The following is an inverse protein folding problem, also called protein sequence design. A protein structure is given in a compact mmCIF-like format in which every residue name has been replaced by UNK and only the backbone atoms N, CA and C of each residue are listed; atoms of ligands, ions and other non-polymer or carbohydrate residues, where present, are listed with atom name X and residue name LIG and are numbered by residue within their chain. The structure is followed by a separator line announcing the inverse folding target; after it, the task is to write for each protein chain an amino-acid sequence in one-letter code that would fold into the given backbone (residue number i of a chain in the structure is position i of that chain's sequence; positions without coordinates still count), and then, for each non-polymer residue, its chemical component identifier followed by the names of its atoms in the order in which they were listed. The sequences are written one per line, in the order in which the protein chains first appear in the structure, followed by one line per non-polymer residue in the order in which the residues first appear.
data_IF_909506269103
#
_entry.id   IF_909506269103
#
_cell.length_a   1.000
_cell.length_b   1.000
_cell.length_c   1.000
_cell.angle_alpha   90.00
_cell.angle_beta   90.00
_cell.angle_gamma   90.00
#
_symmetry.space_group_name_H-M   'P 1'
#
loop_
_entity.id
_entity.type
_entity.pdbx_description
1 polymer ?
#
# COMPACT_ATOMS: atom_id res chain seq x y z
N UNK A 1 2.12 6.57 34.44
CA UNK A 1 3.44 6.74 33.95
C UNK A 1 3.35 5.81 32.51
N UNK A 2 3.60 6.75 31.74
CA UNK A 2 3.68 5.97 29.97
C UNK A 2 5.41 5.60 30.01
N UNK A 3 5.37 4.07 29.65
CA UNK A 3 6.66 3.45 29.44
C UNK A 3 6.76 3.51 28.24
N UNK A 4 8.04 4.37 27.39
CA UNK A 4 8.40 4.76 25.94
C UNK A 4 9.19 3.51 26.04
N UNK A 5 8.94 2.69 25.08
CA UNK A 5 10.34 1.82 24.83
C UNK A 5 11.14 2.48 23.78
N UNK A 6 12.20 3.11 24.05
CA UNK A 6 13.37 3.25 22.93
C UNK A 6 14.28 2.16 22.49
N UNK A 7 14.16 2.12 21.05
CA UNK A 7 14.81 1.07 20.09
C UNK A 7 16.17 1.86 19.59
N UNK A 8 16.98 1.36 20.18
CA UNK A 8 18.65 1.58 19.50
C UNK A 8 18.35 1.35 18.15
N UNK A 9 18.74 2.10 17.28
CA UNK A 9 18.66 1.53 15.60
C UNK A 9 19.58 0.64 15.44
N UNK A 10 19.55 -0.36 14.36
CA UNK A 10 20.67 -1.70 13.93
C UNK A 10 20.91 -0.81 13.12
N UNK A 11 22.53 -0.29 12.99
CA UNK A 11 23.40 0.16 12.08
C UNK A 11 23.64 -0.74 10.83
N UNK A 12 22.23 -1.22 10.59
CA UNK A 12 21.94 -2.18 9.08
C UNK A 12 21.61 -0.90 8.24
N UNK A 13 21.99 -0.49 6.85
CA UNK A 13 21.12 0.27 5.89
C UNK A 13 19.65 -0.26 5.25
N UNK A 14 19.08 0.66 5.49
CA UNK A 14 17.53 0.20 5.14
C UNK A 14 17.15 1.03 4.03
N UNK A 15 17.32 0.49 2.76
CA UNK A 15 16.77 0.83 1.44
C UNK A 15 15.84 0.90 1.42
N UNK A 16 15.61 2.57 1.11
CA UNK A 16 13.91 3.09 0.80
C UNK A 16 13.79 4.08 -0.08
N UNK A 17 12.55 3.52 -0.92
CA UNK A 17 11.86 4.47 -1.70
C UNK A 17 10.99 5.48 -1.72
N UNK A 18 11.46 6.79 -1.84
CA UNK A 18 10.88 8.07 -1.70
C UNK A 18 9.05 7.68 -1.63
N UNK A 19 8.80 7.45 -2.29
CA UNK A 19 7.37 7.02 -2.94
C UNK A 19 6.96 6.05 -2.59
N UNK A 20 7.84 5.10 -1.76
CA UNK A 20 7.56 3.49 -1.28
C UNK A 20 7.73 2.38 -2.26
N UNK A 21 6.98 1.64 -1.83
CA UNK A 21 6.52 0.61 -3.42
C UNK A 21 6.08 0.73 -4.38
N UNK A 22 5.01 2.34 -4.65
CA UNK A 22 5.41 2.82 -6.06
C UNK A 22 6.32 2.99 -7.24
N UNK A 23 7.47 3.23 -6.77
CA UNK A 23 8.68 2.90 -7.56
C UNK A 23 9.33 1.98 -8.28
N UNK A 24 8.89 0.93 -7.18
CA UNK A 24 9.04 -0.65 -8.40
C UNK A 24 8.23 -0.93 -9.21
N UNK A 25 6.57 -0.38 -8.93
CA UNK A 25 5.70 -0.50 -9.62
C UNK A 25 6.02 0.05 -11.02
N UNK A 26 6.19 1.73 -10.55
CA UNK A 26 6.74 2.28 -11.73
C UNK A 26 7.93 1.78 -12.54
N UNK A 27 9.17 1.37 -12.12
CA UNK A 27 9.97 0.59 -13.02
C UNK A 27 9.61 -0.51 -13.22
N UNK A 28 9.05 -1.41 -13.02
CA UNK A 28 8.60 -2.59 -13.56
C UNK A 28 7.20 -2.29 -14.82
N UNK A 29 6.25 -1.64 -14.82
CA UNK A 29 5.67 -0.67 -16.10
C UNK A 29 6.52 -0.09 -16.86
N UNK A 30 7.55 0.05 -16.46
CA UNK A 30 7.99 0.91 -17.46
C UNK A 30 9.06 -0.11 -18.10
N UNK A 31 10.10 -0.96 -17.29
CA UNK A 31 10.11 -2.32 -18.11
C UNK A 31 9.04 -3.29 -19.23
N UNK A 32 8.02 -3.00 -18.65
CA UNK A 32 6.80 -3.96 -19.38
C UNK A 32 6.23 -3.43 -20.47
N UNK A 33 6.43 -1.95 -20.26
CA UNK A 33 6.15 -0.89 -21.26
C UNK A 33 6.73 0.51 -21.58
N UNK A 34 7.80 0.05 -22.51
CA UNK A 34 8.68 0.84 -22.72
C UNK A 34 8.27 2.17 -23.28
N UNK A 35 7.15 2.43 -23.52
CA UNK A 35 6.54 3.45 -24.69
C UNK A 35 6.20 4.77 -23.67
N UNK A 36 5.70 4.05 -22.23
CA UNK A 36 5.38 5.09 -20.85
C UNK A 36 5.77 5.98 -20.79
N UNK A 37 7.49 6.11 -21.00
CA UNK A 37 8.08 7.68 -20.69
C UNK A 37 9.28 7.53 -21.53
N UNK A 38 9.59 8.63 -21.83
CA UNK A 38 10.88 8.48 -23.31
C UNK A 38 12.51 9.00 -22.03
N UNK A 39 12.02 9.01 -20.80
CA UNK A 39 12.98 9.31 -19.71
C UNK A 39 14.10 8.02 -19.44
N UNK A 40 14.95 7.90 -19.20
CA UNK A 40 15.79 6.90 -19.16
C UNK A 40 15.76 7.10 -17.31
N UNK A 41 14.93 6.25 -17.18
CA UNK A 41 14.33 5.78 -15.70
C UNK A 41 15.21 4.78 -14.80
N UNK A 42 15.57 5.26 -13.90
CA UNK A 42 16.77 4.70 -12.88
C UNK A 42 15.80 4.36 -11.61
N UNK A 43 16.30 4.14 -10.54
CA UNK A 43 16.15 4.01 -8.94
C UNK A 43 16.42 5.65 -8.44
N UNK A 44 17.20 6.51 -8.93
CA UNK A 44 17.12 8.02 -8.77
C UNK A 44 15.78 8.89 -8.73
N UNK A 45 15.14 8.31 -10.04
CA UNK A 45 14.60 9.61 -10.60
C UNK A 45 13.06 8.79 -10.79
N UNK A 46 13.03 7.62 -10.79
CA UNK A 46 11.66 7.72 -10.58
C UNK A 46 10.62 7.38 -10.33
N UNK A 47 11.16 8.32 -9.18
CA UNK A 47 9.58 9.14 -8.26
C UNK A 47 9.38 10.12 -9.16
N UNK A 48 10.09 10.86 -10.00
CA UNK A 48 10.00 12.20 -10.50
C UNK A 48 9.88 12.13 -12.04
N UNK A 49 9.75 11.09 -12.53
CA UNK A 49 9.62 10.37 -14.06
C UNK A 49 8.33 10.91 -14.09
N UNK A 50 7.92 11.41 -15.94
CA UNK A 50 7.01 11.52 -15.67
C UNK A 50 6.32 10.44 -17.03
N UNK A 51 4.86 10.06 -16.73
CA UNK A 51 4.43 8.74 -17.32
C UNK A 51 3.16 8.92 -18.43
N UNK A 52 3.50 8.58 -19.64
CA UNK A 52 2.50 9.01 -20.58
C UNK A 52 1.13 7.54 -20.26
N UNK A 53 0.36 7.74 -19.29
CA UNK A 53 -0.55 6.69 -19.16
C UNK A 53 -1.89 6.38 -20.20
N UNK A 54 -1.69 7.15 -21.16
CA UNK A 54 -2.40 6.52 -22.93
C UNK A 54 -1.76 6.02 -23.31
N UNK A 55 -0.40 6.17 -22.86
CA UNK A 55 0.42 4.35 -23.43
C UNK A 55 -0.29 2.95 -22.54
N UNK A 56 -0.34 2.96 -21.87
CA UNK A 56 -0.37 2.10 -20.35
C UNK A 56 -1.51 0.71 -21.10
N UNK A 57 -2.36 0.87 -21.87
CA UNK A 57 -3.39 0.24 -22.80
C UNK A 57 -3.52 0.55 -24.20
N UNK A 58 -2.54 0.08 -24.97
CA UNK A 58 -2.22 0.62 -26.12
C UNK A 58 -2.18 -1.17 -26.73
N UNK A 59 -2.96 -1.25 -28.19
CA UNK A 59 -3.62 -2.61 -28.83
C UNK A 59 -2.38 -3.39 -29.00
N UNK A 60 -1.43 -2.27 -29.60
CA UNK A 60 -0.17 -2.78 -30.20
C UNK A 60 0.77 -3.35 -29.32
N UNK A 61 0.66 -3.37 -27.93
CA UNK A 61 1.37 -3.58 -27.10
C UNK A 61 1.22 -5.14 -26.44
N UNK A 62 2.11 -5.91 -26.25
CA UNK A 62 2.55 -7.33 -26.52
C UNK A 62 1.98 -7.63 -24.53
N UNK A 63 2.03 -6.15 -23.44
CA UNK A 63 1.44 -6.03 -22.10
C UNK A 63 0.45 -4.60 -22.40
N UNK A 64 0.11 -4.49 -21.86
CA UNK A 64 -1.18 -3.55 -21.37
C UNK A 64 -1.92 -3.50 -20.00
N UNK A 65 -1.55 -2.30 -19.19
CA UNK A 65 -2.24 -2.20 -18.49
C UNK A 65 -3.40 -1.67 -18.00
N UNK A 66 -4.18 -1.79 -18.05
CA UNK A 66 -5.77 -1.32 -17.78
C UNK A 66 -6.15 -0.54 -16.69
N UNK A 67 -6.04 1.34 -16.34
CA UNK A 67 -6.77 1.67 -15.19
C UNK A 67 -8.18 2.23 -14.80
N UNK A 68 -8.56 2.70 -14.37
CA UNK A 68 -10.08 2.84 -14.03
C UNK A 68 -10.44 1.52 -14.67
N UNK A 69 -10.73 0.30 -14.39
CA UNK A 69 -11.27 -0.64 -14.97
C UNK A 69 -11.67 -1.62 -13.67
N UNK A 70 -12.64 -1.85 -13.00
CA UNK A 70 -13.08 -2.75 -11.67
C UNK A 70 -13.27 -3.68 -12.22
N UNK A 71 -12.42 -5.00 -11.69
CA UNK A 71 -12.97 -6.54 -12.32
C UNK A 71 -14.45 -6.47 -11.04
N UNK A 72 -15.40 -7.16 -11.79
CA UNK A 72 -16.82 -7.43 -11.12
C UNK A 72 -16.84 -9.04 -11.49
N UNK A 73 -16.36 -10.12 -11.93
CA UNK A 73 -16.26 -10.98 -12.15
C UNK A 73 -15.09 -12.19 -12.59
N UNK A 74 -14.74 -13.20 -11.89
CA UNK A 74 -13.84 -13.98 -13.11
C UNK A 74 -14.54 -15.03 -13.05
N UNK A 75 -14.37 -16.05 -13.68
CA UNK A 75 -15.09 -16.94 -13.82
C UNK A 75 -14.55 -18.52 -15.16
N UNK A 76 -14.26 -19.63 -15.08
CA UNK A 76 -13.63 -20.46 -15.99
C UNK A 76 -15.03 -20.87 -16.95
N UNK A 77 -14.50 -20.49 -18.23
CA UNK A 77 -15.25 -21.49 -19.43
C UNK A 77 -15.92 -23.24 -19.15
N UNK A 78 -14.86 -23.79 -18.17
CA UNK A 78 -15.05 -25.55 -18.29
C UNK A 78 -14.22 -25.75 -19.82
N UNK A 79 -13.67 -25.66 -20.61
CA UNK A 79 -12.46 -25.36 -21.82
C UNK A 79 -11.22 -25.39 -21.62
N UNK A 80 -11.10 -24.75 -20.11
CA UNK A 80 -9.24 -24.33 -20.50
C UNK A 80 -9.64 -22.71 -20.54
N UNK A 81 -9.97 -22.16 -20.16
CA UNK A 81 -10.19 -20.85 -20.54
C UNK A 81 -11.26 -19.65 -19.24
N UNK A 82 -10.73 -19.06 -19.25
CA UNK A 82 -11.17 -18.01 -17.78
C UNK A 82 -11.85 -16.44 -18.65
N UNK A 83 -13.27 -16.26 -18.29
CA UNK A 83 -13.33 -15.13 -18.60
C UNK A 83 -13.37 -13.88 -17.27
N UNK A 84 -12.92 -12.87 -17.72
CA UNK A 84 -12.66 -11.52 -16.85
C UNK A 84 -13.57 -10.64 -17.01
N UNK A 85 -14.34 -10.36 -16.05
CA UNK A 85 -15.30 -9.16 -16.44
C UNK A 85 -15.10 -8.18 -15.68
N UNK A 86 -15.42 -6.63 -16.26
CA UNK A 86 -14.87 -5.46 -16.04
C UNK A 86 -15.55 -4.87 -16.46
N UNK A 87 -15.71 -3.06 -15.28
CA UNK A 87 -16.92 -2.19 -15.53
C UNK A 87 -15.14 -0.97 -15.61
N UNK A 88 -15.60 -0.59 -16.78
CA UNK A 88 -14.83 1.04 -16.97
C UNK A 88 -15.54 2.06 -17.68
N UNK A 89 -15.57 3.45 -16.96
CA UNK A 89 -16.65 3.99 -17.27
C UNK A 89 -18.05 3.87 -17.73
N UNK A 90 -18.37 3.21 -16.64
CA UNK A 90 -19.83 2.37 -16.74
C UNK A 90 -20.24 1.68 -17.72
N UNK A 91 -19.30 0.73 -18.41
CA UNK A 91 -19.60 0.23 -19.78
C UNK A 91 -18.83 -1.05 -19.23
N UNK A 92 -20.05 -2.17 -19.24
CA UNK A 92 -19.27 -3.51 -19.28
C UNK A 92 -18.68 -4.20 -19.89
N UNK A 93 -17.20 -5.10 -20.10
CA UNK A 93 -16.64 -5.44 -20.73
C UNK A 93 -15.92 -7.29 -20.39
N UNK A 94 -15.66 -7.64 -20.78
CA UNK A 94 -14.92 -8.93 -21.15
C UNK A 94 -14.33 -9.54 -21.97
N UNK A 95 -12.83 -10.21 -21.07
CA UNK A 95 -11.54 -10.51 -21.40
C UNK A 95 -11.86 -11.59 -21.36
N UNK A 96 -11.32 -12.43 -22.53
CA UNK A 96 -11.09 -14.26 -22.84
C UNK A 96 -9.15 -14.19 -22.39
N UNK A 97 -9.01 -15.09 -21.54
CA UNK A 97 -7.43 -15.30 -20.82
C UNK A 97 -7.65 -17.09 -20.74
N UNK A 98 -6.38 -17.34 -21.12
CA UNK A 98 -5.97 -18.86 -20.80
C UNK A 98 -5.80 -18.90 -18.90
N UNK A 99 -5.51 -18.23 -18.31
CA UNK A 99 -5.11 -18.13 -16.91
C UNK A 99 -5.57 -16.58 -15.72
N UNK A 100 -5.65 -16.54 -15.00
CA UNK A 100 -6.02 -15.10 -14.42
C UNK A 100 -5.38 -15.29 -12.75
N UNK A 101 -4.73 -14.46 -12.94
CA UNK A 101 -3.84 -14.78 -11.69
C UNK A 101 -4.89 -12.71 -10.59
N UNK A 102 -5.42 -13.60 -9.63
CA UNK A 102 -5.98 -12.52 -8.54
C UNK A 102 -4.88 -11.60 -7.63
N UNK A 103 -4.43 -10.62 -8.04
CA UNK A 103 -3.76 -10.27 -6.88
C UNK A 103 -4.32 -8.76 -6.49
N UNK A 104 -5.45 -8.99 -6.10
CA UNK A 104 -6.48 -8.08 -5.32
C UNK A 104 -6.38 -8.33 -4.01
N UNK A 105 -7.50 -7.58 -2.76
CA UNK A 105 -7.68 -7.86 -1.57
C UNK A 105 -7.97 -9.58 -1.30
N UNK A 106 -7.53 -10.17 -0.63
CA UNK A 106 -8.26 -11.64 -0.49
C UNK A 106 -9.77 -11.75 -0.53
N UNK A 107 -10.15 -10.73 0.60
CA UNK A 107 -11.68 -10.71 1.06
C UNK A 107 -12.67 -10.50 -0.18
N UNK A 108 -12.06 -10.01 -1.19
CA UNK A 108 -13.03 -9.81 -2.74
C UNK A 108 -12.90 -10.80 -3.33
N UNK A 109 -12.18 -11.68 -3.12
CA UNK A 109 -12.21 -13.34 -4.65
C UNK A 109 -13.42 -13.89 -4.35
N UNK A 110 -14.48 -14.32 -2.72
CA UNK A 110 -15.49 -14.97 -2.86
C UNK A 110 -16.67 -14.30 -3.87
N UNK A 111 -16.29 -12.63 -3.87
CA UNK A 111 -17.23 -12.02 -4.81
C UNK A 111 -16.91 -12.18 -6.24
N UNK A 112 -15.99 -12.38 -6.73
CA UNK A 112 -15.38 -12.24 -7.81
C UNK A 112 -15.14 -13.76 -8.33
N UNK A 113 -14.97 -14.86 -7.78
CA UNK A 113 -15.48 -16.03 -8.28
C UNK A 113 -16.71 -16.70 -7.29
N UNK A 114 -17.73 -16.86 -7.35
CA UNK A 114 -19.03 -17.71 -6.84
C UNK A 114 -18.66 -19.31 -6.83
N UNK A 115 -18.39 -19.72 -7.80
CA UNK A 115 -17.72 -20.91 -7.75
C UNK A 115 -16.67 -21.63 -6.89
N UNK A 116 -16.56 -20.86 -6.07
CA UNK A 116 -15.29 -21.70 -5.73
C UNK A 116 -15.79 -22.35 -4.43
N UNK A 117 -15.34 -23.30 -3.83
CA UNK A 117 -15.68 -24.40 -2.88
C UNK A 117 -16.33 -23.50 -1.59
N UNK A 118 -17.53 -23.97 -0.75
CA UNK A 118 -17.67 -23.22 0.31
C UNK A 118 -16.22 -23.14 1.49
N UNK A 119 -15.89 -24.01 1.50
CA UNK A 119 -14.91 -24.24 2.39
C UNK A 119 -13.44 -23.25 2.29
N UNK A 120 -13.17 -22.84 1.17
CA UNK A 120 -11.92 -21.69 0.49
C UNK A 120 -12.75 -20.61 1.15
N UNK A 121 -14.14 -20.35 0.42
CA UNK A 121 -14.95 -19.12 0.73
C UNK A 121 -14.59 -18.59 2.34
N UNK A 122 -15.13 -19.36 2.99
CA UNK A 122 -15.21 -19.73 4.78
C UNK A 122 -13.40 -19.16 5.06
N UNK A 123 -12.12 -20.10 4.88
CA UNK A 123 -10.70 -20.06 4.97
C UNK A 123 -10.54 -18.79 4.60
N UNK A 124 -10.75 -18.07 3.25
CA UNK A 124 -10.41 -16.59 2.78
C UNK A 124 -11.23 -15.55 3.74
N UNK A 125 -12.55 -15.79 4.39
CA UNK A 125 -13.20 -14.83 5.16
C UNK A 125 -12.91 -14.65 7.01
N UNK A 126 -11.74 -15.96 7.00
CA UNK A 126 -11.37 -15.72 8.38
C UNK A 126 -10.12 -15.10 8.79
N UNK A 127 -9.25 -14.89 7.25
CA UNK A 127 -8.11 -13.59 7.15
C UNK A 127 -8.72 -12.30 7.11
N UNK A 128 -9.44 -11.99 8.59
CA UNK A 128 -9.45 -10.60 8.43
C UNK A 128 -8.42 -9.81 8.45
N UNK A 129 -8.26 -8.31 8.54
CA UNK A 129 -7.00 -7.61 8.53
C UNK A 129 -7.65 -6.09 9.78
N UNK A 130 -6.92 -6.30 10.26
CA UNK A 130 -7.10 -5.12 11.32
C UNK A 130 -6.80 -3.77 10.95
N UNK A 131 -7.72 -2.47 10.33
CA UNK A 131 -7.25 -1.20 10.50
C UNK A 131 -5.71 -0.69 11.13
N UNK A 132 -5.05 -0.01 9.86
CA UNK A 132 -3.71 0.71 10.31
C UNK A 132 -4.19 2.53 10.12
N UNK A 133 -3.70 3.20 10.83
CA UNK A 133 -3.65 4.43 11.04
C UNK A 133 -1.82 5.07 10.90
N UNK A 134 -2.25 5.71 9.62
CA UNK A 134 -0.64 6.03 9.47
C UNK A 134 -0.96 7.87 8.99
N UNK A 135 -0.14 8.53 10.16
CA UNK A 135 0.00 10.41 9.94
C UNK A 135 1.37 10.24 9.61
N UNK A 136 1.50 11.51 8.65
CA UNK A 136 2.57 12.31 8.54
C UNK A 136 2.53 13.58 9.29
N UNK A 137 3.03 14.14 10.12
CA UNK A 137 3.71 15.52 10.84
C UNK A 137 4.48 15.98 10.63
N UNK A 138 4.64 17.45 10.12
CA UNK A 138 5.76 17.94 9.42
C UNK A 138 6.02 19.09 11.03
N UNK A 139 7.00 19.27 11.29
CA UNK A 139 7.68 19.78 12.25
C UNK A 139 8.79 20.95 11.14
N UNK A 140 8.43 22.39 12.18
CA UNK A 140 9.62 23.10 11.93
C UNK A 140 11.12 23.34 11.95
N UNK A 141 11.39 22.07 12.87
CA UNK A 141 12.57 21.42 13.39
C UNK A 141 12.98 20.06 13.82
N UNK A 142 13.53 19.84 13.66
CA UNK A 142 13.85 18.44 14.53
C UNK A 142 14.86 18.43 16.09
N UNK A 143 15.04 19.40 16.56
CA UNK A 143 15.88 19.83 17.39
C UNK A 143 15.24 18.70 18.84
N UNK A 144 13.89 18.65 19.40
CA UNK A 144 13.40 17.93 20.29
C UNK A 144 14.27 16.11 19.97
N UNK A 145 13.80 15.74 18.85
CA UNK A 145 14.33 14.12 18.39
C UNK A 145 15.41 14.34 18.38
N UNK A 146 16.68 15.14 17.77
CA UNK A 146 17.81 14.60 17.50
C UNK A 146 18.79 14.57 19.77
N UNK A 147 18.10 15.03 20.30
CA UNK A 147 18.20 15.22 21.90
C UNK A 147 17.68 13.77 22.42
N UNK A 148 17.05 13.14 21.74
CA UNK A 148 16.25 11.96 22.05
C UNK A 148 17.16 10.94 21.61
N UNK A 149 18.35 10.20 21.80
CA UNK A 149 19.05 8.83 21.03
C UNK A 149 18.33 7.34 20.70
N UNK A 150 17.46 7.75 19.90
CA UNK A 150 16.13 6.66 19.25
C UNK A 150 15.81 6.92 18.11
N UNK A 151 15.43 6.00 17.08
CA UNK A 151 15.12 6.71 15.65
C UNK A 151 13.57 6.26 16.05
N UNK A 152 13.11 4.97 16.86
CA UNK A 152 11.47 5.12 16.96
C UNK A 152 11.84 4.57 18.67
N UNK A 153 10.43 5.64 18.42
CA UNK A 153 9.36 5.53 20.28
C UNK A 153 8.38 4.46 19.96
N UNK A 154 8.24 3.58 20.93
CA UNK A 154 6.93 3.27 21.49
C UNK A 154 5.83 3.91 22.42
N UNK A 155 5.20 3.52 22.19
CA UNK A 155 3.88 4.48 22.97
C UNK A 155 2.99 3.97 22.87
N UNK A 156 2.84 2.61 24.05
CA UNK A 156 1.67 1.98 24.58
C UNK A 156 0.70 2.92 25.07
N UNK A 157 -0.83 2.27 24.39
CA UNK A 157 -2.10 3.22 24.96
C UNK A 157 -2.14 5.14 24.41
N UNK A 158 -1.37 5.01 23.71
CA UNK A 158 -1.62 6.31 23.11
C UNK A 158 -2.33 5.91 21.63
N UNK A 159 -2.67 7.10 21.23
CA UNK A 159 -3.62 6.97 19.64
C UNK A 159 -2.78 6.37 18.92
N UNK A 160 -1.56 6.76 18.65
CA UNK A 160 -0.26 6.05 18.04
C UNK A 160 0.78 5.28 18.75
N UNK A 161 0.64 3.79 18.45
CA UNK A 161 1.98 2.81 19.01
C UNK A 161 3.09 3.32 18.80
N UNK A 162 3.65 3.53 17.22
CA UNK A 162 4.81 4.01 17.28
C UNK A 162 4.47 5.47 16.52
N UNK A 163 6.12 6.16 16.73
CA UNK A 163 6.42 7.28 16.55
C UNK A 163 8.05 7.33 15.84
N UNK A 164 8.14 7.39 14.86
CA UNK A 164 9.39 7.39 14.30
C UNK A 164 10.11 9.03 13.51
N UNK A 165 11.21 9.01 13.15
CA UNK A 165 11.71 10.12 12.00
C UNK A 165 11.56 9.64 11.16
N UNK A 166 11.10 9.86 9.83
CA UNK A 166 11.39 9.77 8.47
C UNK A 166 12.37 9.65 7.92
N UNK A 167 12.76 8.63 7.55
CA UNK A 167 14.46 8.27 6.91
C UNK A 167 15.12 9.45 6.08
N UNK A 168 15.97 9.32 5.94
CA UNK A 168 16.79 10.12 5.33
C UNK A 168 16.58 9.21 3.93
N UNK A 169 15.61 10.19 2.76
CA UNK A 169 16.07 9.71 1.24
C UNK A 169 16.64 10.70 0.47
N UNK A 170 17.50 10.39 -0.60
CA UNK A 170 17.65 10.98 -1.61
C UNK A 170 17.00 10.57 -3.03
N UNK A 171 16.66 11.36 -3.94
CA UNK A 171 15.96 11.30 -5.00
C UNK A 171 16.02 12.18 -5.60
N UNK A 172 15.65 12.18 -7.08
CA UNK A 172 15.24 13.36 -7.91
C UNK A 172 15.91 14.40 -7.75
N UNK A 173 17.13 14.29 -6.89
CA UNK A 173 17.74 15.40 -6.78
C UNK A 173 17.53 16.35 -5.32
N UNK A 174 16.67 15.52 -4.63
CA UNK A 174 16.14 15.58 -3.36
C UNK A 174 17.43 15.33 -2.28
N UNK A 175 17.81 16.57 -1.25
CA UNK A 175 18.61 15.99 -0.66
C UNK A 175 17.95 16.33 0.73
N UNK A 176 17.61 15.44 2.14
CA UNK A 176 17.20 15.49 3.26
C UNK A 176 17.70 16.46 3.93
N UNK A 177 17.23 16.75 4.97
CA UNK A 177 17.43 17.98 6.17
C UNK A 177 18.83 16.85 6.76
N UNK A 178 20.01 17.36 6.86
CA UNK A 178 21.16 16.70 7.61
C UNK A 178 21.16 17.68 9.20
N UNK A 179 20.69 18.90 9.07
CA UNK A 179 20.88 19.76 10.53
C UNK A 179 19.76 19.67 11.56
N UNK A 180 19.36 19.42 12.73
CA UNK A 180 18.37 19.41 13.77
C UNK A 180 17.40 20.23 13.56
N UNK A 181 18.33 21.90 13.30
CA UNK A 181 17.28 22.84 13.07
C UNK A 181 16.28 23.21 11.84
N UNK A 182 16.58 21.94 10.80
CA UNK A 182 15.85 22.08 9.56
C UNK A 182 14.49 21.40 9.78
N UNK A 183 13.69 21.18 9.04
CA UNK A 183 12.38 20.54 9.07
C UNK A 183 12.13 19.51 8.71
N UNK A 184 11.56 18.59 9.82
CA UNK A 184 11.52 17.33 10.13
C UNK A 184 10.13 16.76 9.90
N UNK A 185 10.16 15.29 9.65
CA UNK A 185 8.97 15.04 9.48
C UNK A 185 8.91 13.30 10.33
N UNK A 186 7.75 13.47 11.00
CA UNK A 186 7.30 12.50 11.89
C UNK A 186 6.31 11.62 10.87
N UNK A 187 6.71 9.75 11.51
CA UNK A 187 5.88 9.09 10.98
C UNK A 187 5.15 8.67 12.06
N UNK A 188 3.58 8.88 12.03
CA UNK A 188 3.31 8.26 13.41
C UNK A 188 2.40 6.86 12.66
N UNK A 189 2.32 5.55 13.81
CA UNK A 189 1.38 4.80 13.09
C UNK A 189 0.88 3.78 14.15
N UNK A 190 -0.15 3.63 14.23
CA UNK A 190 -1.41 3.37 14.80
C UNK A 190 -2.33 2.36 14.50
N UNK A 191 -2.76 1.52 15.32
CA UNK A 191 -3.85 0.31 15.59
C UNK A 191 -5.04 1.13 16.39
N UNK A 192 -6.22 1.59 15.28
CA UNK A 192 -7.47 2.14 16.33
C UNK A 192 -7.73 1.56 17.76
N UNK A 193 -7.75 1.70 19.09
CA UNK A 193 -7.46 1.37 19.95
C UNK A 193 -8.98 1.41 20.70
N UNK A 194 -10.03 0.23 21.20
CA UNK A 194 -11.37 0.18 21.29
C UNK A 194 -11.73 -1.32 22.02
N UNK A 195 -12.90 -1.02 22.90
CA UNK A 195 -13.09 -1.97 23.24
C UNK A 195 -13.69 -3.36 22.77
N UNK A 196 -12.87 -4.14 22.57
CA UNK A 196 -13.59 -5.92 22.49
C UNK A 196 -14.20 -6.64 23.15
N UNK A 197 -15.50 -7.05 22.89
CA UNK A 197 -16.31 -7.81 24.02
C UNK A 197 -15.78 -9.17 23.45
N UNK A 198 -15.34 -9.98 24.35
CA UNK A 198 -15.15 -11.81 24.16
C UNK A 198 -16.13 -12.31 23.06
N UNK A 199 -17.32 -11.89 22.74
CA UNK A 199 -18.42 -12.29 21.73
C UNK A 199 -18.18 -11.47 20.19
N UNK A 200 -17.63 -10.39 20.09
CA UNK A 200 -16.95 -9.98 18.95
C UNK A 200 -16.64 -11.35 17.93
N UNK A 201 -16.72 -11.17 16.73
CA UNK A 201 -16.27 -12.12 16.19
C UNK A 201 -15.33 -11.27 15.12
N UNK A 202 -13.85 -11.31 14.68
CA UNK A 202 -12.96 -10.91 13.75
C UNK A 202 -13.20 -9.62 12.85
N UNK A 203 -14.99 -9.52 12.76
CA UNK A 203 -15.25 -9.13 11.29
C UNK A 203 -15.77 -8.09 12.18
N UNK A 204 -16.37 -7.64 13.41
CA UNK A 204 -17.23 -7.04 13.95
C UNK A 204 -15.89 -5.93 14.74
N UNK A 205 -14.66 -6.68 14.99
CA UNK A 205 -13.32 -5.96 15.57
C UNK A 205 -13.16 -5.15 14.13
N UNK A 206 -12.82 -5.80 13.18
CA UNK A 206 -12.44 -5.08 12.10
C UNK A 206 -13.43 -3.40 12.01
N UNK A 207 -15.16 -4.21 11.94
CA UNK A 207 -16.18 -2.83 11.98
C UNK A 207 -15.85 -1.50 12.68
N UNK A 208 -15.69 -2.33 14.16
CA UNK A 208 -15.49 -0.78 15.11
C UNK A 208 -14.17 -0.76 15.12
N UNK A 209 -13.41 -0.92 14.56
CA UNK A 209 -11.53 -0.52 14.45
C UNK A 209 -11.98 0.81 13.18
N UNK A 210 -12.76 0.13 12.23
CA UNK A 210 -12.68 1.14 11.16
C UNK A 210 -13.78 2.90 11.31
N UNK A 211 -14.63 2.88 12.00
CA UNK A 211 -15.66 3.39 12.60
C UNK A 211 -14.62 4.49 13.31
N UNK A 212 -13.71 4.21 14.13
CA UNK A 212 -13.17 4.58 14.76
C UNK A 212 -12.25 5.92 14.00
N UNK A 213 -11.87 5.19 12.72
CA UNK A 213 -10.82 6.56 12.31
C UNK A 213 -11.72 7.44 11.42
N UNK A 214 -13.00 6.91 11.04
CA UNK A 214 -13.94 7.93 10.55
C UNK A 214 -14.94 8.73 11.25
N UNK A 215 -14.58 8.81 12.18
CA UNK A 215 -15.05 9.56 13.11
C UNK A 215 -14.22 10.88 14.01
#
# INVERSE_FOLDING_TARGET
IFKYILQKSDDSESLYFPDGNASVARLLVKKLIPAVTTDSVSFDNISTSVFNYEKLDHHEHSVRLRLNSTVVGVKEDGNGSVYVNYVKNGEAFRVKSKHSILACYNSIIPHLCPELPEQQKEAIGYAEKVPFVWANVHLSNGVAFSKINAKLIQCPNDPFDVVTVSPPTTTGGYQPPTNPDDPAVLFLMGIPKFQVDTKDSLRDIYKKGRQIIYT
#
